data_IF_293889261635
#
_entry.id   IF_293889261635
#
_cell.length_a   1.000
_cell.length_b   1.000
_cell.length_c   1.000
_cell.angle_alpha   90.00
_cell.angle_beta   90.00
_cell.angle_gamma   90.00
#
_symmetry.space_group_name_H-M   'P 1'
#
loop_
_entity.id
_entity.type
_entity.pdbx_description
1 polymer ?
#
# COMPACT_ATOMS: atom_id res chain seq x y z
N UNK A 1 12.99 -5.41 -28.73
CA UNK A 1 11.51 -5.30 -29.36
C UNK A 1 10.98 -6.20 -29.23
N UNK A 2 11.74 -7.21 -28.74
CA UNK A 2 11.46 -8.75 -28.32
C UNK A 2 10.79 -9.01 -26.95
N UNK A 3 10.69 -8.70 -26.32
CA UNK A 3 10.33 -8.55 -24.34
C UNK A 3 8.65 -8.45 -24.39
N UNK A 4 8.37 -6.98 -25.03
CA UNK A 4 7.57 -6.73 -24.51
C UNK A 4 5.94 -7.59 -25.56
N UNK A 5 6.00 -7.88 -26.19
CA UNK A 5 5.30 -9.11 -26.87
C UNK A 5 4.73 -10.17 -25.75
N UNK A 6 5.95 -10.87 -25.05
CA UNK A 6 5.53 -12.31 -23.60
C UNK A 6 4.75 -11.83 -23.29
N UNK A 7 4.26 -10.44 -22.32
CA UNK A 7 3.65 -10.25 -20.98
C UNK A 7 2.02 -9.28 -21.21
N UNK A 8 1.96 -8.76 -22.42
CA UNK A 8 0.12 -8.86 -22.55
C UNK A 8 -0.33 -10.10 -22.85
N UNK A 9 0.08 -11.83 -22.28
CA UNK A 9 -0.93 -12.54 -22.76
C UNK A 9 -1.08 -12.94 -21.16
N UNK A 10 -0.52 -13.01 -19.68
CA UNK A 10 -0.46 -13.55 -18.79
C UNK A 10 -0.72 -12.49 -17.66
N UNK A 11 -1.50 -11.11 -18.05
CA UNK A 11 -2.23 -10.34 -17.16
C UNK A 11 -3.63 -10.02 -17.14
N UNK A 12 -4.26 -10.50 -17.64
CA UNK A 12 -5.39 -11.07 -17.96
C UNK A 12 -6.42 -12.27 -17.75
N UNK A 13 -5.32 -13.43 -16.73
CA UNK A 13 -5.82 -14.30 -16.13
C UNK A 13 -5.67 -14.43 -15.02
N UNK A 14 -5.28 -13.71 -14.04
CA UNK A 14 -5.04 -13.81 -12.70
C UNK A 14 -6.18 -13.26 -11.82
N UNK A 15 -7.57 -12.93 -12.59
CA UNK A 15 -8.62 -12.87 -12.22
C UNK A 15 -9.50 -13.91 -12.32
N UNK A 16 -9.34 -15.24 -12.59
CA UNK A 16 -9.81 -16.53 -12.88
C UNK A 16 -10.13 -17.05 -11.93
N UNK A 17 -11.63 -16.72 -11.15
CA UNK A 17 -12.25 -17.80 -10.53
C UNK A 17 -11.95 -18.15 -8.82
N UNK A 18 -12.86 -18.74 -7.62
CA UNK A 18 -12.65 -18.94 -6.55
C UNK A 18 -11.86 -20.17 -6.64
N UNK A 19 -10.43 -20.44 -5.67
CA UNK A 19 -10.44 -21.55 -5.31
C UNK A 19 -9.82 -21.43 -4.25
N UNK A 20 -10.52 -21.81 -2.95
CA UNK A 20 -10.49 -21.99 -1.91
C UNK A 20 -9.41 -23.03 -1.11
N UNK A 21 -8.00 -23.01 -0.70
CA UNK A 21 -7.09 -23.45 -0.16
C UNK A 21 -6.72 -22.99 0.91
N UNK A 22 -7.11 -24.36 2.01
CA UNK A 22 -6.90 -24.31 3.21
C UNK A 22 -4.80 -23.73 3.56
N UNK A 23 -4.73 -24.87 2.84
CA UNK A 23 -3.12 -24.47 3.08
C UNK A 23 -2.25 -23.13 2.85
N UNK A 24 -2.95 -22.64 1.68
CA UNK A 24 -2.61 -21.27 1.97
C UNK A 24 -1.98 -20.08 2.69
N UNK A 25 -3.71 -20.67 3.71
CA UNK A 25 -3.84 -18.74 4.64
C UNK A 25 -2.14 -20.14 5.99
N UNK A 26 -2.19 -20.86 5.66
CA UNK A 26 -0.93 -21.49 6.58
C UNK A 26 0.13 -20.67 6.82
N UNK A 27 0.76 -20.23 5.38
CA UNK A 27 1.93 -19.28 5.25
C UNK A 27 2.40 -18.19 6.19
N UNK A 28 3.56 -18.84 6.70
CA UNK A 28 3.71 -17.54 8.12
C UNK A 28 4.55 -16.69 6.72
N UNK A 29 4.17 -15.27 6.95
CA UNK A 29 5.05 -14.17 5.98
C UNK A 29 6.49 -14.07 6.72
N UNK A 30 7.28 -13.55 5.78
CA UNK A 30 8.93 -13.51 6.66
C UNK A 30 8.51 -12.15 6.94
N UNK A 31 9.27 -11.60 7.36
CA UNK A 31 9.77 -9.95 8.18
C UNK A 31 11.12 -9.69 7.35
N UNK A 32 11.02 -8.77 6.27
CA UNK A 32 11.69 -8.41 5.45
C UNK A 32 12.89 -7.14 5.87
N UNK A 33 13.93 -7.49 6.55
CA UNK A 33 14.48 -6.12 7.01
C UNK A 33 15.84 -5.14 5.71
N UNK A 34 15.07 -4.36 5.76
CA UNK A 34 14.90 -3.02 4.13
C UNK A 34 16.48 -2.00 5.17
N UNK A 35 17.04 -1.77 4.20
CA UNK A 35 17.30 -0.39 4.04
C UNK A 35 18.04 0.72 2.90
N UNK A 36 17.87 1.58 2.71
CA UNK A 36 17.15 2.20 1.33
C UNK A 36 18.18 3.42 1.05
N UNK A 37 18.70 4.10 2.41
CA UNK A 37 19.92 4.63 2.56
C UNK A 37 19.36 5.98 1.76
N UNK A 38 18.08 7.10 1.66
CA UNK A 38 17.58 7.80 1.04
C UNK A 38 18.83 8.87 1.08
N UNK A 39 18.98 9.55 -0.30
CA UNK A 39 19.96 10.31 -0.72
C UNK A 39 18.89 11.81 -0.94
N UNK A 40 19.04 12.65 -0.32
CA UNK A 40 18.29 14.44 -0.45
C UNK A 40 18.56 14.89 -1.92
N UNK A 41 19.88 14.93 -2.35
CA UNK A 41 20.65 15.89 -3.81
C UNK A 41 19.96 14.77 -4.87
N UNK A 42 19.26 13.74 -4.95
CA UNK A 42 18.66 12.99 -5.96
C UNK A 42 17.38 13.16 -6.02
N UNK A 43 16.93 13.34 -5.11
CA UNK A 43 15.04 13.73 -4.65
C UNK A 43 14.79 14.69 -6.04
N UNK A 44 14.09 14.12 -7.45
CA UNK A 44 13.39 14.96 -8.19
C UNK A 44 12.01 15.47 -7.67
N UNK A 45 11.32 16.59 -7.78
CA UNK A 45 10.24 16.80 -7.23
C UNK A 45 8.95 16.46 -8.24
N UNK A 46 9.44 15.44 -9.13
CA UNK A 46 8.33 14.75 -10.50
C UNK A 46 9.06 13.68 -10.72
N UNK A 47 9.82 13.09 -9.55
CA UNK A 47 10.27 11.40 -9.43
C UNK A 47 9.09 10.33 -9.69
N UNK A 48 7.67 10.99 -10.03
CA UNK A 48 7.20 10.05 -10.41
C UNK A 48 6.44 10.08 -11.97
N UNK A 49 6.46 9.34 -13.00
CA UNK A 49 6.05 10.14 -14.40
C UNK A 49 6.62 11.62 -14.93
N UNK A 50 7.22 12.31 -14.65
CA UNK A 50 7.87 12.89 -14.96
C UNK A 50 6.98 14.34 -14.77
N UNK A 51 5.61 14.24 -13.72
CA UNK A 51 4.45 14.82 -13.40
C UNK A 51 4.48 14.99 -11.56
N UNK A 52 4.71 16.64 -11.68
CA UNK A 52 4.38 17.39 -9.94
C UNK A 52 3.11 16.82 -8.91
N UNK A 53 2.02 16.44 -9.93
CA UNK A 53 0.83 15.65 -9.69
C UNK A 53 0.91 14.30 -8.93
N UNK A 54 1.38 13.76 -9.63
CA UNK A 54 1.57 12.16 -9.37
C UNK A 54 3.15 12.14 -8.30
N UNK A 55 3.95 12.60 -8.55
CA UNK A 55 4.61 12.97 -7.65
C UNK A 55 4.71 13.05 -5.77
N UNK A 56 3.56 14.15 -6.34
CA UNK A 56 2.56 14.90 -4.88
C UNK A 56 2.11 13.62 -4.40
N UNK A 57 1.57 13.20 -5.27
CA UNK A 57 0.43 12.08 -4.25
C UNK A 57 0.86 10.80 -3.86
N UNK A 58 2.43 10.27 -4.42
CA UNK A 58 2.84 9.27 -3.84
C UNK A 58 3.82 9.63 -2.83
N UNK A 59 4.06 11.04 -2.20
CA UNK A 59 5.06 11.67 -1.44
C UNK A 59 3.82 11.85 -0.17
N UNK A 60 2.51 12.14 -0.90
CA UNK A 60 1.44 12.53 0.37
C UNK A 60 0.94 11.39 1.04
N UNK A 61 0.79 9.81 0.04
CA UNK A 61 0.36 8.39 0.32
C UNK A 61 1.84 8.09 1.49
N UNK A 62 2.89 8.38 1.15
CA UNK A 62 4.11 8.24 2.32
C UNK A 62 3.92 8.96 3.61
N UNK A 63 3.62 9.92 3.64
CA UNK A 63 3.06 10.28 5.06
C UNK A 63 2.04 9.94 5.76
N UNK A 64 1.08 9.82 4.82
CA UNK A 64 -0.41 9.12 5.11
C UNK A 64 0.19 7.95 5.50
N UNK A 65 0.49 7.19 5.27
CA UNK A 65 0.73 5.30 5.37
C UNK A 65 1.20 5.27 6.50
N UNK A 66 2.21 6.26 7.40
CA UNK A 66 3.33 5.59 8.67
C UNK A 66 1.61 5.72 9.68
N UNK A 67 0.65 7.25 9.70
CA UNK A 67 -0.04 6.57 10.66
C UNK A 67 -1.13 5.93 10.45
N UNK A 68 -1.46 5.18 8.92
CA UNK A 68 -2.21 3.93 9.04
C UNK A 68 -1.68 2.51 9.74
N UNK A 69 -0.33 2.62 9.42
CA UNK A 69 0.00 1.66 9.16
C UNK A 69 0.23 1.55 11.08
N UNK A 70 0.98 2.76 11.81
CA UNK A 70 0.84 2.75 13.46
C UNK A 70 -0.23 2.55 14.03
N UNK A 71 -1.75 2.98 13.43
CA UNK A 71 -3.29 2.08 13.90
C UNK A 71 -2.98 0.77 13.70
N UNK A 72 -2.80 0.43 12.47
CA UNK A 72 -2.96 -1.13 12.31
C UNK A 72 -2.39 -2.02 13.35
N UNK A 73 -0.64 -1.02 13.42
CA UNK A 73 0.34 -1.97 14.45
C UNK A 73 -0.84 -1.86 16.13
N UNK A 74 -0.95 -0.61 16.69
CA UNK A 74 -1.88 -0.65 17.79
C UNK A 74 -2.95 -2.27 17.80
N UNK A 75 -4.06 -1.54 16.79
CA UNK A 75 -5.17 -2.14 16.98
C UNK A 75 -4.64 -4.18 16.91
N UNK A 76 -3.84 -4.32 16.18
CA UNK A 76 -3.26 -5.66 15.92
C UNK A 76 -2.61 -6.57 17.30
N UNK A 77 -1.54 -5.45 17.59
CA UNK A 77 -1.29 -5.42 19.34
C UNK A 77 -2.23 -5.73 19.97
N UNK A 78 -3.00 -4.99 20.30
CA UNK A 78 -4.44 -5.61 21.39
C UNK A 78 -5.27 -6.06 20.17
N UNK A 79 -5.67 -6.78 19.58
CA UNK A 79 -6.43 -7.95 19.42
C UNK A 79 -5.30 -9.49 19.42
N UNK A 80 -4.45 -9.42 18.89
CA UNK A 80 -3.82 -10.58 19.15
C UNK A 80 -3.82 -11.76 20.51
N UNK A 81 -4.25 -10.71 21.26
CA UNK A 81 -3.81 -11.41 22.76
C UNK A 81 -5.14 -12.62 22.99
N UNK A 82 -6.09 -11.59 22.40
CA UNK A 82 -7.69 -12.52 22.26
C UNK A 82 -7.99 -13.78 21.48
N UNK A 83 -6.90 -13.52 20.49
CA UNK A 83 -7.02 -15.08 19.03
C UNK A 83 -6.87 -16.23 20.01
N UNK A 84 -7.49 -17.31 19.37
CA UNK A 84 -7.44 -18.81 20.03
C UNK A 84 -6.26 -19.45 18.97
N UNK A 85 -6.69 -19.15 17.53
CA UNK A 85 -5.53 -19.95 16.78
C UNK A 85 -4.47 -19.39 16.62
N UNK A 86 -3.25 -20.72 16.75
CA UNK A 86 -2.04 -20.01 17.06
C UNK A 86 -1.54 -19.66 15.23
N UNK A 87 -1.71 -20.37 14.37
CA UNK A 87 -1.12 -19.96 13.20
C UNK A 87 -1.46 -18.52 13.04
N UNK A 88 -3.20 -18.02 12.75
CA UNK A 88 -3.72 -16.18 13.01
C UNK A 88 -2.50 -16.26 13.83
N UNK A 89 -2.40 -16.04 14.83
CA UNK A 89 -1.74 -15.40 15.93
C UNK A 89 -0.81 -15.29 15.45
N UNK A 90 0.40 -15.99 14.65
CA UNK A 90 1.29 -16.30 14.31
C UNK A 90 1.44 -14.80 13.40
N UNK A 91 0.76 -15.50 12.07
CA UNK A 91 0.52 -14.01 10.98
C UNK A 91 0.39 -13.13 11.64
N UNK A 92 -0.30 -12.60 12.44
CA UNK A 92 -0.62 -11.11 13.02
C UNK A 92 0.76 -10.65 13.55
N UNK A 93 1.26 -11.65 14.40
CA UNK A 93 2.79 -10.89 14.57
C UNK A 93 3.38 -11.03 13.63
N UNK A 94 3.88 -11.86 12.32
CA UNK A 94 4.61 -11.02 11.56
C UNK A 94 4.00 -9.71 10.66
N UNK A 95 2.52 -9.76 10.56
CA UNK A 95 1.87 -8.48 9.73
C UNK A 95 2.25 -6.86 10.79
N UNK A 96 2.34 -7.05 12.14
CA UNK A 96 3.12 -6.32 12.93
C UNK A 96 4.49 -5.82 12.69
N UNK A 97 5.20 -7.60 12.53
CA UNK A 97 7.18 -6.28 12.21
C UNK A 97 7.09 -6.06 10.87
N UNK A 98 6.18 -5.91 9.99
CA UNK A 98 6.15 -5.87 8.83
C UNK A 98 5.74 -4.28 8.66
N UNK A 99 4.53 -3.97 9.20
CA UNK A 99 4.08 -2.67 9.09
C UNK A 99 5.15 -1.59 9.97
N UNK A 100 5.82 -2.33 11.15
CA UNK A 100 6.18 -1.39 11.75
C UNK A 100 7.81 -1.21 11.14
N UNK A 101 8.70 -1.61 10.08
CA UNK A 101 9.63 -1.65 8.92
C UNK A 101 8.73 -0.50 7.87
N UNK A 102 7.83 -1.00 7.58
CA UNK A 102 6.98 0.38 6.80
C UNK A 102 6.70 1.97 7.19
N UNK A 103 6.72 2.00 8.20
CA UNK A 103 6.12 3.19 9.23
C UNK A 103 7.64 3.47 9.49
N UNK A 104 8.29 2.96 10.01
CA UNK A 104 9.78 3.26 9.87
C UNK A 104 10.61 3.76 8.41
N UNK A 105 10.81 3.12 7.45
CA UNK A 105 11.31 3.35 6.86
C UNK A 105 10.42 4.12 5.29
N UNK A 106 9.12 4.79 5.79
CA UNK A 106 8.38 5.75 5.00
C UNK A 106 9.05 7.01 5.57
N UNK A 107 8.67 6.97 6.95
CA UNK A 107 9.11 8.41 7.92
C UNK A 107 10.89 8.58 7.49
N UNK A 108 11.51 7.39 7.29
CA UNK A 108 12.79 8.20 6.69
C UNK A 108 12.84 9.02 5.49
N UNK A 109 11.92 8.33 4.68
CA UNK A 109 11.76 8.81 3.31
C UNK A 109 10.82 10.45 3.03
N UNK A 110 10.24 10.35 4.38
CA UNK A 110 9.39 11.74 4.66
C UNK A 110 10.62 12.80 5.19
N UNK A 111 10.95 12.39 6.06
CA UNK A 111 12.27 13.65 6.35
C UNK A 111 12.86 13.52 5.22
N UNK A 112 13.18 12.85 3.81
CA UNK A 112 14.32 13.47 3.27
C UNK A 112 12.82 14.48 2.49
N UNK A 113 11.59 14.05 1.86
CA UNK A 113 10.93 15.12 1.21
C UNK A 113 10.64 16.38 2.04
N UNK A 114 10.82 16.21 3.34
CA UNK A 114 11.22 17.60 4.38
C UNK A 114 12.06 18.68 3.62
N UNK A 115 13.31 17.93 3.50
CA UNK A 115 14.62 18.77 3.00
C UNK A 115 14.25 19.33 1.64
N UNK A 116 13.29 18.78 0.70
CA UNK A 116 12.96 19.39 -0.32
C UNK A 116 11.90 19.92 -0.74
N UNK A 117 11.30 21.13 0.46
CA UNK A 117 10.25 22.02 0.49
C UNK A 117 9.15 21.32 0.42
N UNK A 118 9.02 20.08 0.58
CA UNK A 118 7.61 19.39 0.72
C UNK A 118 7.04 20.10 1.70
N UNK A 119 5.53 20.11 2.04
CA UNK A 119 4.87 19.97 3.35
C UNK A 119 4.28 19.34 4.29
N UNK A 120 5.44 18.15 4.39
CA UNK A 120 5.65 17.47 5.50
C UNK A 120 4.90 17.44 6.82
N UNK A 121 5.32 18.82 7.50
CA UNK A 121 4.44 19.15 8.86
C UNK A 121 2.93 19.45 8.28
N UNK A 122 2.82 20.35 7.67
CA UNK A 122 1.22 20.23 7.59
C UNK A 122 0.28 19.00 7.80
N UNK A 123 0.58 17.74 6.69
CA UNK A 123 0.41 16.34 6.55
C UNK A 123 0.07 15.93 7.75
N UNK A 124 1.50 15.88 8.41
CA UNK A 124 1.38 15.42 9.55
C UNK A 124 0.23 15.87 10.45
N UNK A 125 0.29 16.84 10.74
CA UNK A 125 -0.49 17.62 11.32
C UNK A 125 -2.05 17.15 11.03
N UNK A 126 -2.33 17.22 9.48
CA UNK A 126 -3.33 16.80 9.50
C UNK A 126 -3.71 15.14 9.21
N UNK A 127 -2.65 14.35 9.76
CA UNK A 127 -3.10 12.85 10.01
C UNK A 127 -2.96 12.93 11.50
N UNK A 128 -2.18 13.91 12.25
CA UNK A 128 -2.78 13.89 13.90
C UNK A 128 -4.33 13.51 13.98
N UNK A 129 -4.33 14.90 13.69
CA UNK A 129 -6.01 14.95 14.03
C UNK A 129 -6.75 13.97 13.44
N UNK A 130 -7.04 13.12 12.33
CA UNK A 130 -7.42 11.80 11.71
C UNK A 130 -6.97 10.72 12.33
N UNK A 131 -5.97 10.34 13.25
CA UNK A 131 -5.68 9.03 13.09
C UNK A 131 -5.51 9.16 14.87
N UNK A 132 -4.79 10.04 15.40
CA UNK A 132 -4.53 9.99 17.00
C UNK A 132 -5.50 10.79 17.80
N UNK A 133 -6.45 11.94 17.75
CA UNK A 133 -7.63 12.16 17.96
C UNK A 133 -9.13 12.07 17.63
N UNK A 134 -8.67 11.49 16.03
CA UNK A 134 -10.21 10.61 15.77
C UNK A 134 -10.02 8.84 16.13
N UNK A 135 -9.91 8.38 15.42
CA UNK A 135 -9.63 6.91 15.25
C UNK A 135 -9.06 6.33 16.03
N UNK A 136 -7.58 6.92 17.05
CA UNK A 136 -7.61 5.96 17.72
C UNK A 136 -7.65 5.98 19.06
N UNK A 137 -9.15 6.86 19.48
CA UNK A 137 -9.88 7.67 20.32
C UNK A 137 -11.21 6.67 20.19
N UNK A 138 -11.30 5.85 19.28
CA UNK A 138 -12.81 5.16 18.39
C UNK A 138 -12.56 3.74 19.55
N UNK A 139 -13.73 3.04 20.16
CA UNK A 139 -13.92 1.96 20.94
C UNK A 139 -13.00 0.48 19.74
N UNK A 140 -12.46 -0.36 20.69
CA UNK A 140 -11.48 -1.24 19.87
C UNK A 140 -12.61 -2.17 18.95
N UNK A 141 -13.63 -2.52 19.09
CA UNK A 141 -14.44 -2.97 17.95
C UNK A 141 -14.37 -2.26 16.90
N UNK A 142 -14.37 -0.91 17.04
CA UNK A 142 -14.46 -0.30 15.54
C UNK A 142 -13.01 0.10 14.78
N UNK A 143 -11.94 -0.05 15.90
CA UNK A 143 -10.35 0.39 15.55
C UNK A 143 -10.16 -1.04 14.75
N UNK A 144 -11.06 -2.27 15.47
CA UNK A 144 -10.16 -3.52 13.94
C UNK A 144 -10.79 -3.72 13.21
N UNK A 145 -12.21 -2.82 13.02
CA UNK A 145 -13.14 -2.63 11.62
C UNK A 145 -12.23 -1.66 10.77
N UNK A 146 -11.89 -0.72 11.12
CA UNK A 146 -11.51 0.01 10.36
C UNK A 146 -9.90 -0.74 9.81
N UNK A 147 -9.07 -1.12 11.23
CA UNK A 147 -7.93 -1.93 10.22
C UNK A 147 -8.48 -3.23 9.31
N UNK A 148 -8.91 -3.70 9.32
CA UNK A 148 -9.90 -4.50 8.25
C UNK A 148 -9.91 -3.87 6.70
N UNK A 149 -10.56 -2.76 7.03
CA UNK A 149 -11.09 -1.98 5.87
C UNK A 149 -9.87 -1.64 5.31
N UNK A 150 -8.33 -1.06 6.31
CA UNK A 150 -7.81 -0.31 5.61
C UNK A 150 -6.79 -1.55 4.85
N UNK A 151 -6.29 -2.49 5.54
CA UNK A 151 -6.19 -3.49 4.88
C UNK A 151 -6.65 -4.20 3.44
N UNK A 152 -7.48 -3.97 3.59
CA UNK A 152 -8.37 -4.36 2.14
C UNK A 152 -8.23 -3.54 1.01
N UNK A 153 -8.34 -2.62 1.58
CA UNK A 153 -7.72 -0.93 0.76
C UNK A 153 -6.35 -1.38 -0.18
N UNK A 154 -5.88 -1.13 1.14
CA UNK A 154 -4.14 -1.16 0.88
C UNK A 154 -3.36 -2.38 -0.04
N UNK A 155 -3.61 -3.39 -0.12
CA UNK A 155 -3.59 -4.70 -0.59
C UNK A 155 -4.21 -4.54 -1.96
N UNK A 156 -5.60 -4.50 -2.32
CA UNK A 156 -6.19 -3.98 -3.48
C UNK A 156 -5.59 -3.24 -4.57
N UNK A 157 -5.12 -2.07 -3.65
CA UNK A 157 -4.24 -0.90 -4.71
C UNK A 157 -3.16 -1.17 -5.10
N UNK A 158 -2.35 -2.42 -3.75
CA UNK A 158 -0.93 -2.81 -4.13
C UNK A 158 -0.74 -3.58 -4.92
N UNK A 159 -1.65 -4.83 -5.26
CA UNK A 159 -2.18 -5.63 -6.51
C UNK A 159 -2.39 -4.89 -7.93
N UNK A 160 -2.79 -3.99 -7.79
CA UNK A 160 -3.15 -3.34 -8.90
C UNK A 160 -2.16 -2.50 -9.18
N UNK A 161 -1.38 -1.94 -8.62
CA UNK A 161 -0.66 -0.90 -8.83
C UNK A 161 1.38 -1.95 -9.45
N UNK A 162 0.66 -2.97 -8.54
CA UNK A 162 2.00 -3.97 -9.39
C UNK A 162 1.99 -3.92 -10.57
N UNK A 163 0.26 -5.07 -10.61
CA UNK A 163 0.05 -5.10 -12.47
C UNK A 163 0.57 -4.26 -13.47
N UNK A 164 0.50 -2.91 -13.17
CA UNK A 164 0.99 -1.59 -13.77
C UNK A 164 1.61 -1.20 -13.72
N UNK A 165 3.26 -2.39 -14.15
CA UNK A 165 4.50 -1.95 -13.84
C UNK A 165 5.10 -0.09 -14.08
N UNK A 166 4.46 0.27 -15.11
CA UNK A 166 4.70 1.90 -15.71
C UNK A 166 4.54 2.68 -14.92
N UNK A 167 3.54 2.47 -13.73
CA UNK A 167 3.46 3.44 -13.04
C UNK A 167 4.83 3.43 -11.46
N UNK A 168 4.97 1.79 -11.55
CA UNK A 168 6.38 1.69 -10.76
C UNK A 168 7.66 2.20 -11.00
N UNK A 169 7.38 1.44 -12.34
CA UNK A 169 9.05 1.45 -13.09
C UNK A 169 9.36 3.19 -13.69
N UNK A 170 8.46 3.79 -14.10
CA UNK A 170 8.66 4.70 -14.57
C UNK A 170 8.87 5.80 -13.53
N UNK A 171 9.66 5.20 -12.03
CA UNK A 171 10.51 6.43 -11.09
C UNK A 171 11.35 6.46 -11.54
N UNK A 172 12.17 7.82 -11.39
CA UNK A 172 13.42 8.11 -11.85
C UNK A 172 14.47 8.12 -11.00
N UNK A 173 13.56 7.55 -9.57
CA UNK A 173 14.52 7.45 -8.68
C UNK A 173 14.79 5.79 -7.93
N UNK A 174 15.50 5.01 -7.73
CA UNK A 174 15.91 3.93 -7.73
C UNK A 174 15.25 3.13 -6.35
N UNK A 175 15.90 4.16 -5.38
CA UNK A 175 15.31 3.69 -4.02
C UNK A 175 14.07 3.84 -3.94
N UNK A 176 13.24 4.94 -4.12
CA UNK A 176 11.85 5.45 -4.45
C UNK A 176 11.40 4.29 -4.75
N UNK A 177 11.75 3.80 -5.99
CA UNK A 177 11.02 2.66 -6.61
C UNK A 177 10.78 1.43 -5.66
N UNK A 178 12.39 1.47 -5.46
CA UNK A 178 12.38 -0.25 -4.60
C UNK A 178 11.83 -0.05 -2.79
N UNK A 179 11.53 0.97 -2.50
CA UNK A 179 10.82 0.88 -1.21
C UNK A 179 8.88 0.65 -1.61
N UNK A 180 8.72 1.11 -2.39
CA UNK A 180 7.17 1.02 -3.00
C UNK A 180 7.30 -0.67 -3.65
N UNK A 181 8.07 -1.12 -4.63
CA UNK A 181 7.79 -2.25 -4.68
C UNK A 181 7.76 -3.40 -3.58
N UNK A 182 8.82 -2.85 -2.50
CA UNK A 182 9.14 -3.80 -1.02
C UNK A 182 7.44 -3.88 -0.26
N UNK A 183 7.22 -2.79 -0.19
CA UNK A 183 5.99 -2.03 0.69
C UNK A 183 4.92 -2.57 -0.22
N UNK A 184 4.30 -2.49 -1.88
CA UNK A 184 3.23 -3.31 -2.21
C UNK A 184 3.31 -4.40 -2.39
N UNK A 185 4.27 -5.87 -2.25
CA UNK A 185 4.88 -7.28 -2.35
C UNK A 185 3.88 -7.41 -0.39
N UNK A 186 4.32 -6.62 0.21
CA UNK A 186 4.08 -7.28 1.59
C UNK A 186 2.35 -6.71 2.07
N UNK A 187 2.06 -5.58 1.46
CA UNK A 187 1.07 -5.25 1.30
C UNK A 187 -0.37 -6.38 0.84
N UNK A 188 0.73 -6.76 -0.13
CA UNK A 188 -0.43 -8.49 -0.68
C UNK A 188 -0.01 -9.61 -0.09
N UNK A 189 0.91 -9.85 0.65
CA UNK A 189 0.54 -10.72 1.35
C UNK A 189 -0.30 -10.37 3.08
N UNK A 190 -0.99 -9.33 3.32
CA UNK A 190 -1.39 -8.64 4.21
C UNK A 190 -2.81 -9.44 4.05
N UNK A 191 -3.47 -8.89 3.22
CA UNK A 191 -4.78 -9.04 2.52
C UNK A 191 -6.26 -9.88 3.14
N UNK A 192 -5.48 -10.46 3.56
CA UNK A 192 -6.23 -11.76 4.38
C UNK A 192 -6.72 -11.73 6.26
N UNK A 193 -5.38 -11.30 6.58
CA UNK A 193 -5.03 -11.36 8.01
C UNK A 193 -5.78 -10.31 9.08
N UNK A 194 -5.51 -9.30 8.51
CA UNK A 194 -6.77 -7.85 9.29
C UNK A 194 -8.03 -8.97 9.25
N UNK A 195 -8.92 -9.42 7.92
CA UNK A 195 -10.08 -9.77 7.79
C UNK A 195 -10.47 -10.99 8.72
N UNK A 196 -9.54 -11.51 8.62
CA UNK A 196 -9.60 -12.93 9.45
C UNK A 196 -9.39 -13.20 11.08
N UNK A 197 -8.73 -11.55 11.38
CA UNK A 197 -8.45 -11.42 13.08
C UNK A 197 -10.20 -10.42 12.93
N UNK A 198 -10.69 -9.66 12.45
CA UNK A 198 -11.95 -9.18 12.28
C UNK A 198 -12.93 -10.44 12.35
N UNK A 199 -12.90 -11.03 11.53
CA UNK A 199 -14.09 -12.59 11.61
C UNK A 199 -13.97 -13.12 12.54
N UNK A 200 -12.54 -13.46 13.14
CA UNK A 200 -12.67 -14.34 14.50
C UNK A 200 -12.87 -13.99 15.74
N UNK A 201 -13.11 -12.56 15.82
CA UNK A 201 -13.40 -12.13 17.11
C UNK A 201 -14.52 -11.31 16.63
N UNK A 202 -15.50 -11.18 15.86
CA UNK A 202 -16.37 -9.75 15.84
C UNK A 202 -17.50 -10.67 15.31
N UNK A 203 -17.42 -11.14 13.55
CA UNK A 203 -17.99 -11.44 12.61
C UNK A 203 -19.40 -10.61 12.35
N UNK A 204 -19.62 -9.58 12.66
CA UNK A 204 -20.30 -8.26 12.70
C UNK A 204 -19.94 -7.95 11.43
N UNK A 205 -21.43 -8.06 10.66
CA UNK A 205 -21.18 -7.32 9.14
C UNK A 205 -21.55 -5.96 8.78
N UNK A 206 -22.26 -5.28 10.15
CA UNK A 206 -22.70 -4.05 10.39
C UNK A 206 -21.55 -3.22 10.53
N UNK A 207 -20.78 -3.84 11.56
CA UNK A 207 -19.49 -2.79 11.92
C UNK A 207 -18.57 -3.26 11.01
N UNK A 208 -18.37 -4.26 10.40
CA UNK A 208 -17.50 -4.20 9.24
C UNK A 208 -17.24 -3.19 8.39
N UNK A 209 -18.99 -3.17 7.99
CA UNK A 209 -19.34 -2.20 6.82
C UNK A 209 -19.28 -0.77 7.95
N UNK A 210 -19.07 -0.58 8.98
CA UNK A 210 -19.17 0.88 9.88
C UNK A 210 -17.68 1.14 9.59
N UNK A 211 -16.61 0.39 9.75
CA UNK A 211 -15.52 0.54 9.59
C UNK A 211 -14.99 0.82 8.46
N UNK A 212 -15.07 0.67 7.38
CA UNK A 212 -14.80 0.20 6.28
C UNK A 212 -14.81 1.91 5.37
N UNK A 213 -16.27 2.23 5.71
CA UNK A 213 -16.68 3.98 5.06
C UNK A 213 -15.38 4.80 5.22
N UNK A 214 -15.12 4.73 6.76
CA UNK A 214 -14.34 6.04 7.36
C UNK A 214 -13.03 5.70 7.08
N UNK A 215 -12.53 4.45 6.78
CA UNK A 215 -11.21 4.49 6.40
C UNK A 215 -10.81 4.99 4.77
N UNK A 216 -12.35 4.18 4.05
CA UNK A 216 -11.92 4.79 2.33
C UNK A 216 -11.88 6.03 2.36
N UNK A 217 -12.48 6.72 2.66
CA UNK A 217 -12.89 8.23 2.74
C UNK A 217 -11.75 8.55 3.11
N UNK A 218 -11.71 8.68 4.47
CA UNK A 218 -10.50 9.56 4.88
C UNK A 218 -9.09 9.37 3.88
N UNK A 219 -8.66 8.20 3.73
CA UNK A 219 -7.57 7.99 2.93
C UNK A 219 -7.68 8.23 1.70
N UNK A 220 -9.14 8.52 0.68
CA UNK A 220 -9.06 9.38 -0.57
C UNK A 220 -9.10 10.68 -0.28
N UNK A 221 -9.58 11.67 0.60
CA UNK A 221 -9.85 12.92 0.88
C UNK A 221 -8.84 13.32 0.99
N UNK A 222 -7.77 12.65 2.05
CA UNK A 222 -6.73 13.34 2.60
C UNK A 222 -5.57 13.29 1.64
N UNK A 223 -5.16 11.97 0.72
CA UNK A 223 -4.79 12.01 -0.48
C UNK A 223 -4.50 12.72 -1.55
N UNK A 224 -6.43 12.85 -1.69
CA UNK A 224 -6.30 13.84 -3.28
C UNK A 224 -6.44 15.14 -2.82
N UNK A 225 -6.58 15.46 -1.57
CA UNK A 225 -6.48 17.36 -0.91
C UNK A 225 -4.80 17.38 -0.86
N UNK A 226 -4.40 16.49 -0.17
CA UNK A 226 -2.82 16.64 -0.42
C UNK A 226 -1.91 16.51 -1.60
N UNK A 227 -2.32 15.93 -2.34
CA UNK A 227 -2.05 15.88 -3.94
C UNK A 227 -1.93 17.00 -4.58
N UNK A 228 -3.14 17.77 -4.72
CA UNK A 228 -3.28 18.89 -5.26
C UNK A 228 -3.10 20.36 -4.69
N UNK A 229 -2.58 19.97 -3.31
CA UNK A 229 -2.00 21.26 -2.60
C UNK A 229 -0.60 21.09 -2.50
N UNK A 230 0.43 20.23 -3.04
CA UNK A 230 1.57 20.22 -2.81
C UNK A 230 2.24 20.60 -3.73
N UNK A 231 1.55 20.34 -5.01
CA UNK A 231 2.41 21.59 -5.95
C UNK A 231 2.17 23.09 -6.38
N UNK A 232 0.99 23.31 -5.25
CA UNK A 232 0.42 24.93 -5.59
C UNK A 232 1.74 25.74 -3.98
N UNK A 233 1.81 24.23 -3.41
CA UNK A 233 2.55 24.81 -2.22
C UNK A 233 3.81 24.88 -2.28
N UNK A 234 4.82 24.64 -3.29
CA UNK A 234 6.12 24.38 -3.73
C UNK A 234 6.09 25.49 -4.82
N UNK A 235 5.59 25.44 -5.43
CA UNK A 235 5.30 26.20 -7.15
C UNK A 235 4.01 27.34 -7.00
N UNK A 236 3.67 28.35 -6.26
CA UNK A 236 2.41 28.80 -6.50
C UNK A 236 1.94 29.64 -7.97
N UNK A 237 3.08 29.60 -8.72
CA UNK A 237 3.05 30.32 -10.09
C UNK A 237 2.35 29.03 -10.89
N UNK A 238 2.11 27.47 -10.50
CA UNK A 238 1.95 26.29 -11.37
C UNK A 238 -0.01 27.19 -11.14
N UNK A 239 -0.31 28.02 -10.41
CA UNK A 239 -1.65 28.48 -10.98
C UNK A 239 -1.98 28.66 -12.05
N UNK A 240 -1.19 29.50 -12.77
CA UNK A 240 -0.79 29.96 -14.17
C UNK A 240 -0.23 29.62 -14.71
N UNK A 241 0.34 28.27 -14.83
CA UNK A 241 0.74 28.00 -15.22
C UNK A 241 0.61 26.90 -16.42
N UNK A 242 0.79 27.07 -17.78
CA UNK A 242 0.09 25.91 -19.10
C UNK A 242 0.64 24.52 -19.05
N UNK A 243 1.96 24.48 -18.61
CA UNK A 243 2.97 23.15 -18.45
C UNK A 243 2.09 22.40 -17.54
N UNK A 244 1.87 23.02 -16.41
CA UNK A 244 0.98 22.20 -14.92
C UNK A 244 0.16 21.81 -15.59
N UNK A 245 -1.27 22.80 -16.13
CA UNK A 245 -2.39 22.00 -16.49
C UNK A 245 -2.30 21.42 -17.79
N UNK A 246 -1.69 21.00 -18.47
CA UNK A 246 -1.33 19.90 -19.27
C UNK A 246 -1.72 18.94 -19.09
N UNK A 247 -0.33 18.77 -17.87
CA UNK A 247 -0.36 17.52 -16.85
C UNK A 247 -0.86 17.14 -16.16
N UNK A 248 -2.61 17.90 -15.31
CA UNK A 248 -3.01 17.38 -14.69
C UNK A 248 -4.11 16.49 -15.05
N UNK A 249 -4.49 16.35 -16.71
CA UNK A 249 -5.40 15.32 -16.85
C UNK A 249 -5.04 13.94 -17.13
N UNK A 250 -3.49 14.34 -17.68
CA UNK A 250 -2.55 12.64 -17.43
C UNK A 250 -2.37 12.44 -15.80
N UNK A 251 -2.05 13.06 -14.87
CA UNK A 251 -2.00 12.40 -13.35
C UNK A 251 -3.31 12.06 -12.91
N UNK A 252 -4.38 13.00 -13.13
CA UNK A 252 -5.77 12.38 -12.97
C UNK A 252 -6.00 11.23 -13.23
N UNK A 253 -6.24 11.15 -14.92
CA UNK A 253 -6.26 9.97 -15.72
C UNK A 253 -5.29 8.93 -14.81
N UNK A 254 -4.28 8.32 -14.35
CA UNK A 254 -3.88 8.06 -13.21
C UNK A 254 -4.02 7.32 -12.19
N UNK A 255 -4.61 8.20 -11.40
CA UNK A 255 -4.96 8.10 -10.03
C UNK A 255 -7.04 7.20 -10.27
N UNK A 256 -7.49 7.95 -11.03
CA UNK A 256 -9.34 8.07 -11.23
C UNK A 256 -9.65 7.64 -12.51
N UNK A 257 -8.51 7.42 -13.79
CA UNK A 257 -8.90 6.59 -14.62
C UNK A 257 -10.29 5.40 -14.82
N UNK A 258 -11.18 5.26 -15.44
CA UNK A 258 -12.03 3.76 -15.10
C UNK A 258 -11.25 2.33 -15.69
N UNK A 259 -10.30 2.97 -16.60
CA UNK A 259 -9.62 1.79 -17.21
C UNK A 259 -8.34 1.35 -17.06
N UNK A 260 -7.32 2.06 -16.03
CA UNK A 260 -5.92 2.29 -15.96
C UNK A 260 -5.51 3.60 -14.68
N UNK A 261 -6.72 3.94 -14.49
CA UNK A 261 -6.23 4.61 -12.87
C UNK A 261 -6.44 4.07 -11.65
N UNK A 262 -5.55 4.25 -10.60
CA UNK A 262 -5.48 2.93 -9.60
C UNK A 262 -6.17 3.37 -8.78
N UNK A 263 -7.17 3.90 -8.85
CA UNK A 263 -8.37 3.71 -7.96
C UNK A 263 -9.99 3.77 -9.12
N UNK A 264 -10.01 4.07 -9.84
CA UNK A 264 -10.66 4.11 -11.45
C UNK A 264 -11.13 2.33 -11.35
N UNK A 265 -10.02 1.97 -11.80
CA UNK A 265 -10.04 0.95 -12.14
C UNK A 265 -10.32 -0.40 -11.29
N UNK A 266 -9.69 -0.44 -10.05
CA UNK A 266 -9.95 -1.09 -8.64
C UNK A 266 -11.46 -1.56 -8.14
N UNK A 267 -11.92 -0.04 -8.21
CA UNK A 267 -13.26 0.10 -7.68
C UNK A 267 -14.14 -1.06 -7.36
N UNK A 268 -13.90 -2.21 -8.43
CA UNK A 268 -14.87 -3.43 -7.93
C UNK A 268 -14.33 -4.32 -7.01
N UNK A 269 -12.97 -4.33 -7.18
CA UNK A 269 -12.65 -4.86 -6.17
C UNK A 269 -12.65 -4.74 -4.81
N UNK A 270 -12.44 -2.73 -4.84
CA UNK A 270 -12.60 -2.22 -3.14
C UNK A 270 -13.67 -2.58 -2.95
N UNK A 271 -14.98 -2.59 -3.25
CA UNK A 271 -16.37 -2.31 -2.98
C UNK A 271 -16.73 -3.88 -3.13
N UNK A 272 -16.13 -5.23 -3.39
CA UNK A 272 -16.68 -6.27 -3.68
C UNK A 272 -16.41 -6.84 -1.66
N UNK A 273 -15.88 -5.83 -1.15
CA UNK A 273 -15.96 -5.72 0.61
C UNK A 273 -17.18 -6.11 1.49
N UNK A 274 -18.18 -5.07 0.49
CA UNK A 274 -19.34 -4.64 0.77
C UNK A 274 -20.17 -6.44 0.88
N UNK A 275 -19.64 -6.78 -0.04
CA UNK A 275 -21.01 -8.45 -0.12
C UNK A 275 -20.93 -9.26 1.01
N UNK A 276 -21.58 -9.32 1.70
CA UNK A 276 -22.01 -10.58 2.97
C UNK A 276 -20.98 -11.86 3.62
N UNK A 277 -20.96 -12.26 2.14
CA UNK A 277 -20.14 -13.65 2.11
C UNK A 277 -18.91 -12.98 1.72
N UNK A 278 -18.50 -11.94 1.41
CA UNK A 278 -16.67 -11.43 1.21
C UNK A 278 -15.90 -12.52 1.64
N UNK A 279 -14.49 -12.80 1.14
CA UNK A 279 -13.49 -13.04 1.68
C UNK A 279 -12.35 -12.06 0.97
N UNK A 280 -11.27 -12.04 1.43
CA UNK A 280 -10.01 -11.32 0.64
C UNK A 280 -9.56 -12.78 -0.23
N UNK A 281 -9.22 -13.82 0.29
CA UNK A 281 -9.02 -14.71 -0.43
C UNK A 281 -10.27 -15.40 -1.90
N UNK A 282 -11.37 -14.81 -1.80
CA UNK A 282 -11.91 -14.71 -2.95
C UNK A 282 -11.87 -14.86 -4.58
N UNK A 283 -10.31 -14.00 -4.47
CA UNK A 283 -9.34 -13.42 -5.57
C UNK A 283 -8.21 -14.63 -5.09
N UNK A 284 -7.85 -15.27 -5.95
CA UNK A 284 -6.20 -16.16 -6.12
C UNK A 284 -5.14 -15.35 -6.26
N UNK A 285 -4.31 -14.37 -5.52
CA UNK A 285 -3.26 -13.58 -6.35
C UNK A 285 -2.20 -15.01 -6.04
N UNK A 286 -2.36 -16.01 -6.00
CA UNK A 286 -0.90 -16.81 -5.57
C UNK A 286 0.54 -16.54 -6.60
N UNK A 287 -0.10 -16.72 -7.72
CA UNK A 287 0.57 -16.93 -8.89
C UNK A 287 1.36 -15.26 -9.04
N UNK A 288 0.42 -14.56 -8.71
CA UNK A 288 1.06 -13.28 -8.69
C UNK A 288 2.15 -12.90 -8.21
N UNK A 289 1.77 -13.03 -6.70
CA UNK A 289 2.80 -12.96 -5.49
C UNK A 289 4.00 -14.05 -6.01
N UNK A 290 3.82 -15.26 -6.30
CA UNK A 290 4.91 -15.70 -6.45
C UNK A 290 5.88 -15.13 -7.66
N UNK A 291 5.45 -14.66 -9.39
CA UNK A 291 5.97 -14.19 -10.08
C UNK A 291 6.62 -12.89 -9.52
N UNK A 292 6.05 -12.21 -8.45
CA UNK A 292 6.52 -10.57 -7.67
C UNK A 292 7.71 -10.82 -6.82
N UNK A 293 7.53 -12.03 -6.10
CA UNK A 293 8.48 -12.86 -5.18
C UNK A 293 9.95 -13.14 -5.80
N UNK A 294 9.53 -13.80 -6.78
CA UNK A 294 10.74 -14.14 -7.57
C UNK A 294 11.67 -12.94 -8.61
N UNK A 295 10.77 -12.40 -8.84
CA UNK A 295 11.43 -10.92 -9.53
C UNK A 295 12.33 -10.22 -8.47
N UNK A 296 11.55 -10.13 -7.29
CA UNK A 296 12.08 -8.74 -6.83
C UNK A 296 12.89 -9.02 -5.34
N UNK A 297 13.06 -10.35 -5.31
CA UNK A 297 13.61 -11.11 -4.26
C UNK A 297 14.87 -12.58 -4.58
N UNK A 298 14.74 -12.27 -5.59
CA UNK A 298 16.16 -13.35 -6.82
C UNK A 298 17.49 -13.01 -5.96
N UNK A 299 17.76 -13.70 -5.24
CA UNK A 299 19.13 -13.83 -4.60
C UNK A 299 20.59 -13.18 -5.50
N UNK A 300 20.38 -13.09 -6.78
CA UNK A 300 21.24 -12.56 -7.48
C UNK A 300 20.56 -11.28 -8.44
N UNK A 301 19.52 -11.39 -8.43
CA UNK A 301 19.04 -10.50 -9.88
C UNK A 301 17.89 -9.86 -9.12
N UNK A 302 17.51 -10.28 -7.92
CA UNK A 302 16.35 -9.40 -8.06
C UNK A 302 16.53 -7.74 -7.45
N UNK A 303 15.02 -6.77 -7.77
CA UNK A 303 15.46 -5.52 -7.70
C UNK A 303 15.44 -5.12 -6.05
N UNK A 304 14.93 -6.08 -5.41
CA UNK A 304 15.42 -5.70 -3.81
C UNK A 304 16.56 -6.09 -2.95
N UNK A 305 16.93 -6.95 -4.01
CA UNK A 305 18.26 -7.65 -3.42
C UNK A 305 19.05 -7.04 -2.50
N UNK A 306 19.92 -5.89 -3.44
CA UNK A 306 20.82 -4.77 -2.74
C UNK A 306 20.53 -3.81 -1.59
N UNK A 307 18.79 -3.99 -0.95
CA UNK A 307 18.75 -3.42 0.14
C UNK A 307 18.39 -4.33 1.50
N UNK A 308 18.41 -5.55 1.06
CA UNK A 308 18.62 -6.11 2.42
C UNK A 308 19.81 -6.21 3.99
N UNK A 309 19.01 -5.77 5.06
CA UNK A 309 20.19 -5.72 5.71
C UNK A 309 20.74 -6.70 6.84
N UNK A 310 19.83 -7.93 6.44
CA UNK A 310 20.31 -9.62 6.68
C UNK A 310 20.10 -10.37 5.54
N UNK A 311 21.14 -11.61 5.54
CA UNK A 311 20.66 -12.39 5.11
C UNK A 311 19.56 -12.75 4.67
N UNK A 312 18.39 -12.50 3.54
CA UNK A 312 16.84 -13.02 3.23
C UNK A 312 17.44 -14.70 2.69
N UNK A 313 17.29 -15.53 3.10
CA UNK A 313 17.29 -16.85 2.32
C UNK A 313 15.92 -16.60 1.70
N UNK A 314 15.64 -16.62 0.71
CA UNK A 314 14.35 -17.13 0.04
C UNK A 314 13.81 -18.09 0.17
N UNK A 315 12.71 -18.80 0.54
CA UNK A 315 12.35 -20.12 0.66
C UNK A 315 11.79 -19.91 -1.52
N UNK A 316 12.58 -20.25 -1.78
CA UNK A 316 12.09 -20.63 -3.34
C UNK A 316 11.61 -22.09 -2.88
N UNK A 317 10.48 -22.38 -3.75
CA UNK A 317 10.06 -23.71 -3.48
C UNK A 317 10.13 -24.38 -4.79
N UNK A 318 11.24 -25.37 -4.54
CA UNK A 318 11.87 -26.13 -5.53
C UNK A 318 10.33 -27.21 -6.30
#
# INVERSE_FOLDING_TARGET
MCIALLLKGKASRVFAGPVFDAEKQSAIIPIRHMKFDFEVEKIDPKFYLNAELASAYFASLSIFLTYGEDLVIDTARYHRDFLTDPVLKQRVTSLIGQEALHSKLHEELNDTFKQVDLPVGIFRYLAEIVFDYGFNRLPQPMKLSLMAGIEHFTAVLSEYMMNHEEIFFDSQDEKQRAIWMWHMLEESEHKDIAYDVFQSLSNNYTLRIAGFFPALITILLLISVASVFVPFYRKPSNLVSLSYWKDVPRSFSLLFGLKRGVYGSSWKHIFDYLRPSFHPNDYDTSAFLDYYKERLLHPETGVLTPYFTKEFTPVLKS
#
